data_IF_021057121138
#
_entry.id   IF_021057121138
#
_cell.length_a   1.000
_cell.length_b   1.000
_cell.length_c   1.000
_cell.angle_alpha   90.00
_cell.angle_beta   90.00
_cell.angle_gamma   90.00
#
_symmetry.space_group_name_H-M   'P 1'
#
loop_
_entity.id
_entity.type
_entity.pdbx_description
1 polymer ?
#
# COMPACT_ATOMS: atom_id res chain seq x y z
N UNK A 1 4.67 14.11 -10.80
CA UNK A 1 5.32 13.94 -9.51
C UNK A 1 6.56 15.09 -9.70
N UNK A 2 7.29 15.21 -10.89
CA UNK A 2 8.15 16.14 -11.47
C UNK A 2 7.89 17.23 -11.68
N UNK A 3 6.78 17.04 -11.97
CA UNK A 3 5.88 18.65 -12.32
C UNK A 3 5.79 19.50 -11.35
N UNK A 4 4.96 18.63 -10.07
CA UNK A 4 4.79 19.34 -8.57
C UNK A 4 6.44 19.83 -7.96
N UNK A 5 7.18 19.06 -7.96
CA UNK A 5 8.51 19.38 -7.51
C UNK A 5 9.32 20.27 -8.63
N UNK A 6 8.56 21.09 -9.60
CA UNK A 6 9.36 21.65 -10.63
C UNK A 6 9.75 22.60 -10.06
N UNK A 7 9.53 23.49 -8.93
CA UNK A 7 9.98 24.33 -8.56
C UNK A 7 11.11 24.67 -7.65
N UNK A 8 11.11 23.36 -6.92
CA UNK A 8 12.82 22.49 -6.43
C UNK A 8 13.61 22.08 -6.90
N UNK A 9 13.29 21.38 -8.25
CA UNK A 9 14.25 21.09 -9.14
C UNK A 9 15.26 21.64 -9.70
N UNK A 10 16.47 21.18 -9.93
CA UNK A 10 17.70 22.07 -10.51
C UNK A 10 17.87 23.23 -10.30
N UNK A 11 17.67 23.85 -8.97
CA UNK A 11 18.30 24.96 -8.24
C UNK A 11 19.47 24.89 -7.42
N UNK A 12 20.39 25.68 -8.11
CA UNK A 12 21.93 25.39 -7.10
C UNK A 12 21.81 26.69 -6.06
N UNK A 13 20.92 26.14 -4.93
CA UNK A 13 20.94 27.12 -3.79
C UNK A 13 21.57 26.66 -2.67
N UNK A 14 20.84 26.66 -1.26
CA UNK A 14 21.32 26.29 -0.09
C UNK A 14 21.11 24.45 -0.28
N UNK A 15 20.02 24.70 -0.57
CA UNK A 15 20.08 23.15 -0.93
C UNK A 15 19.42 22.89 -2.17
N UNK A 16 19.41 21.52 -3.00
CA UNK A 16 19.37 21.08 -3.95
C UNK A 16 17.74 19.88 -3.77
N UNK A 17 17.37 19.14 -4.29
CA UNK A 17 16.26 18.57 -4.35
C UNK A 17 16.61 18.03 -5.84
N UNK A 18 16.20 16.64 -5.68
CA UNK A 18 16.40 15.33 -7.13
C UNK A 18 15.55 14.18 -6.57
N UNK A 19 14.78 14.12 -7.77
CA UNK A 19 13.94 12.90 -7.98
C UNK A 19 14.52 11.74 -7.96
N UNK A 20 14.36 10.71 -7.18
CA UNK A 20 15.24 9.00 -7.85
C UNK A 20 13.92 8.24 -8.06
N UNK A 21 13.68 7.42 -8.87
CA UNK A 21 13.22 6.17 -9.12
C UNK A 21 13.74 4.56 -8.20
N UNK A 22 13.52 4.17 -7.01
CA UNK A 22 13.59 3.04 -6.44
C UNK A 22 12.70 1.86 -6.18
N UNK A 23 12.38 0.82 -6.75
CA UNK A 23 11.92 -0.09 -6.22
C UNK A 23 10.39 0.06 -6.31
N UNK A 24 9.44 0.75 -7.80
CA UNK A 24 8.54 1.37 -7.74
C UNK A 24 8.24 2.20 -6.40
N UNK A 25 8.74 2.92 -6.14
CA UNK A 25 8.52 4.49 -5.10
C UNK A 25 9.65 5.57 -6.07
N UNK A 26 9.44 6.41 -5.48
CA UNK A 26 10.42 8.17 -6.34
C UNK A 26 10.48 8.42 -4.70
N UNK A 27 11.83 8.27 -4.43
CA UNK A 27 12.98 9.39 -3.31
C UNK A 27 13.05 10.70 -3.80
N UNK A 28 12.38 11.34 -3.05
CA UNK A 28 12.80 12.98 -3.00
C UNK A 28 13.83 13.02 -2.12
N UNK A 29 15.38 13.19 -2.95
CA UNK A 29 16.86 13.52 -1.88
C UNK A 29 16.67 15.19 -1.76
N UNK A 30 16.93 15.75 -0.70
CA UNK A 30 17.38 16.90 -0.31
C UNK A 30 18.94 16.98 0.04
N UNK A 31 19.20 17.81 -0.79
CA UNK A 31 20.66 18.05 -0.06
C UNK A 31 20.98 19.29 0.11
N UNK A 32 22.01 20.02 1.31
CA UNK A 32 22.21 21.39 1.89
C UNK A 32 23.66 21.46 1.83
N UNK A 33 24.34 22.41 1.49
CA UNK A 33 26.03 22.86 1.72
C UNK A 33 25.75 24.12 2.08
N UNK A 34 26.34 24.12 3.30
CA UNK A 34 26.85 26.00 4.19
C UNK A 34 27.61 25.46 4.58
N UNK A 35 28.03 27.02 5.02
CA UNK A 35 29.43 27.17 5.94
C UNK A 35 29.77 26.26 7.71
N UNK A 36 28.57 26.56 7.61
CA UNK A 36 28.46 24.84 9.48
C UNK A 36 27.32 24.08 8.93
N UNK A 37 27.16 23.21 9.79
CA UNK A 37 26.32 21.83 10.37
C UNK A 37 25.11 22.41 10.58
N UNK A 38 25.04 23.49 11.52
CA UNK A 38 23.67 23.70 11.70
C UNK A 38 22.87 24.68 10.78
N UNK A 39 23.94 25.72 9.78
CA UNK A 39 23.23 26.26 8.57
C UNK A 39 22.52 25.38 7.39
N UNK A 40 23.01 24.12 7.01
CA UNK A 40 23.12 22.82 6.31
C UNK A 40 21.78 22.39 7.24
N UNK A 41 21.38 22.39 8.14
CA UNK A 41 19.92 21.40 8.67
C UNK A 41 18.82 21.88 8.83
N UNK A 42 19.11 23.65 8.85
CA UNK A 42 17.96 24.82 9.13
C UNK A 42 18.03 24.77 7.33
N UNK A 43 19.11 25.08 6.44
CA UNK A 43 18.45 24.71 5.23
C UNK A 43 17.31 23.32 5.01
N UNK A 44 17.87 22.21 4.96
CA UNK A 44 17.45 21.22 5.16
C UNK A 44 15.80 21.26 5.65
N UNK A 45 15.54 21.16 6.59
CA UNK A 45 14.19 21.39 7.41
C UNK A 45 13.35 22.61 6.54
N UNK A 46 14.01 23.47 6.73
CA UNK A 46 13.11 24.65 5.68
C UNK A 46 12.53 23.94 4.22
N UNK A 47 13.52 23.08 3.47
CA UNK A 47 12.91 22.78 2.24
C UNK A 47 11.78 21.69 1.93
N UNK A 48 12.72 20.75 3.40
CA UNK A 48 11.66 19.36 3.79
C UNK A 48 10.36 20.01 4.04
N UNK A 49 10.01 20.92 4.54
CA UNK A 49 8.46 21.35 5.01
C UNK A 49 7.71 21.76 3.75
N UNK A 50 8.28 22.10 2.61
CA UNK A 50 7.89 23.07 2.05
C UNK A 50 7.81 21.84 0.78
N UNK A 51 8.83 20.91 0.13
CA UNK A 51 8.20 19.34 -0.16
C UNK A 51 7.67 18.85 0.13
N UNK A 52 7.52 18.48 1.34
CA UNK A 52 6.23 17.62 2.39
C UNK A 52 4.66 18.43 2.15
N UNK A 53 4.88 19.77 2.50
CA UNK A 53 3.38 20.74 2.09
C UNK A 53 2.78 20.28 0.61
N UNK A 54 3.94 20.56 -0.74
CA UNK A 54 3.23 20.20 -1.78
C UNK A 54 3.12 18.97 -2.32
N UNK A 55 3.83 17.93 -1.88
CA UNK A 55 3.38 16.28 -2.14
C UNK A 55 2.45 15.74 -1.00
N UNK A 56 2.16 16.69 0.30
CA UNK A 56 1.14 16.41 0.75
C UNK A 56 0.95 14.66 0.99
N UNK A 57 -0.58 14.24 1.09
CA UNK A 57 -0.43 12.65 1.38
C UNK A 57 0.33 11.44 0.77
N UNK A 58 0.76 11.95 -0.78
CA UNK A 58 1.83 11.49 -1.34
C UNK A 58 3.29 10.97 -0.87
N UNK A 59 3.68 11.73 -0.21
CA UNK A 59 4.95 11.74 1.10
C UNK A 59 4.21 10.60 2.33
N UNK A 60 4.72 9.46 2.20
CA UNK A 60 4.71 8.97 3.00
C UNK A 60 5.44 8.71 4.13
N UNK A 61 6.94 9.10 4.18
CA UNK A 61 7.65 9.00 4.97
C UNK A 61 9.36 9.67 5.12
N UNK A 62 10.04 9.87 5.43
CA UNK A 62 11.54 10.18 5.18
C UNK A 62 12.35 9.10 6.04
N UNK A 63 13.74 9.50 5.39
CA UNK A 63 14.79 9.01 6.26
C UNK A 63 14.85 7.74 6.17
N UNK A 64 14.59 6.42 5.08
CA UNK A 64 14.27 5.17 5.01
C UNK A 64 13.34 4.45 5.80
N UNK A 65 12.21 5.35 6.10
CA UNK A 65 11.17 4.62 6.76
C UNK A 65 10.69 3.69 5.78
N UNK A 66 10.18 2.40 5.81
CA UNK A 66 9.15 1.78 4.99
C UNK A 66 7.61 2.19 4.93
N UNK A 67 6.93 1.67 4.19
CA UNK A 67 5.61 2.05 4.08
C UNK A 67 5.04 1.53 4.82
N UNK A 68 5.38 -0.08 5.33
CA UNK A 68 5.11 -1.12 6.44
C UNK A 68 5.23 -0.18 7.59
N UNK A 69 6.30 0.22 7.71
CA UNK A 69 6.57 0.83 8.99
C UNK A 69 4.99 1.86 9.18
N UNK A 70 5.27 2.85 8.57
CA UNK A 70 4.52 4.18 8.60
C UNK A 70 2.94 3.02 8.69
N UNK A 71 2.52 2.25 7.84
CA UNK A 71 0.81 2.30 8.34
C UNK A 71 0.92 0.99 9.85
N UNK A 72 2.37 0.79 10.01
CA UNK A 72 2.18 -0.17 12.06
C UNK A 72 2.19 0.95 12.52
N UNK A 73 2.72 2.11 12.46
CA UNK A 73 2.69 3.16 13.70
C UNK A 73 1.46 3.75 13.29
N UNK A 74 0.62 4.32 12.27
CA UNK A 74 -0.72 4.37 12.08
C UNK A 74 -1.78 3.37 12.58
N UNK A 75 -1.45 2.38 12.70
CA UNK A 75 -2.49 1.27 13.50
C UNK A 75 -2.35 1.23 15.14
N UNK A 76 -0.84 0.93 15.51
CA UNK A 76 -0.56 1.20 17.02
C UNK A 76 -1.26 2.62 17.82
N UNK A 77 -1.06 3.65 16.97
CA UNK A 77 -1.82 4.74 17.10
C UNK A 77 -3.04 5.52 17.86
N UNK A 78 -3.87 4.70 16.62
CA UNK A 78 -5.54 4.50 16.44
C UNK A 78 -5.90 3.05 17.28
N UNK A 79 -4.82 2.55 17.82
CA UNK A 79 -5.43 1.02 18.37
C UNK A 79 -6.17 0.27 17.48
N UNK A 80 -5.98 0.04 16.41
CA UNK A 80 -6.37 -0.71 15.31
C UNK A 80 -5.55 -2.14 15.01
N UNK A 81 -6.11 -3.13 14.80
CA UNK A 81 -5.72 -4.44 14.56
C UNK A 81 -5.93 -4.70 12.89
N UNK A 82 -4.92 -5.33 12.25
CA UNK A 82 -5.13 -6.01 10.58
C UNK A 82 -5.17 -7.30 10.25
N UNK A 83 -5.75 -7.34 9.29
CA UNK A 83 -6.07 -8.67 9.04
C UNK A 83 -5.79 -8.96 7.31
N UNK A 84 -5.29 -9.58 6.66
CA UNK A 84 -5.04 -9.61 5.21
C UNK A 84 -5.37 -10.79 5.01
N UNK A 85 -6.23 -11.18 3.42
CA UNK A 85 -5.93 -12.26 2.78
C UNK A 85 -5.83 -12.00 1.20
N UNK A 86 -4.51 -12.88 1.01
CA UNK A 86 -3.93 -13.18 -0.67
C UNK A 86 -3.94 -13.62 -1.22
N UNK A 87 -3.99 -13.42 -2.79
CA UNK A 87 -4.53 -14.63 -3.33
C UNK A 87 -3.17 -14.33 -4.01
N UNK A 88 -3.12 -13.81 -4.97
CA UNK A 88 -1.89 -13.52 -6.06
C UNK A 88 -0.52 -12.71 -5.61
N UNK A 89 -0.86 -12.53 -4.72
CA UNK A 89 0.92 -12.06 -3.54
C UNK A 89 1.28 -12.58 -3.19
N UNK A 90 0.33 -14.08 -2.82
CA UNK A 90 1.63 -14.68 -2.13
C UNK A 90 1.87 -14.55 -0.68
N UNK A 91 1.77 -13.90 0.16
CA UNK A 91 1.82 -13.88 1.30
C UNK A 91 2.74 -12.71 1.24
N UNK A 92 2.72 -11.68 0.45
CA UNK A 92 4.00 -10.84 0.41
C UNK A 92 3.46 -9.65 1.26
N UNK A 93 2.15 -9.64 1.57
CA UNK A 93 1.56 -8.13 1.90
C UNK A 93 2.11 -8.68 3.61
N UNK A 94 1.80 -10.27 4.24
CA UNK A 94 1.89 -10.24 5.59
C UNK A 94 3.71 -10.60 5.42
N UNK A 95 4.34 -11.08 4.55
CA UNK A 95 5.81 -11.12 4.88
C UNK A 95 6.67 -9.95 5.37
N UNK A 96 5.92 -8.37 4.62
CA UNK A 96 6.51 -7.38 4.87
C UNK A 96 5.88 -6.51 6.03
N UNK A 97 4.77 -6.37 6.54
CA UNK A 97 4.18 -6.31 7.69
C UNK A 97 4.86 -6.73 8.74
N UNK A 98 5.14 -8.34 8.82
CA UNK A 98 5.71 -9.22 9.91
C UNK A 98 7.73 -8.41 9.70
N UNK A 99 8.05 -8.10 8.92
CA UNK A 99 9.88 -7.59 8.77
C UNK A 99 9.27 -6.14 9.88
N UNK A 100 8.29 -5.67 10.28
CA UNK A 100 8.54 -4.33 11.25
C UNK A 100 8.54 -5.30 12.51
N UNK A 101 9.98 -5.36 13.84
CA UNK A 101 9.35 -5.26 14.67
C UNK A 101 8.63 -4.81 15.50
N UNK A 102 7.40 -5.54 16.17
CA UNK A 102 6.87 -5.06 17.28
C UNK A 102 4.90 -5.46 16.09
N UNK A 103 5.22 -5.96 15.48
CA UNK A 103 3.98 -6.03 14.84
C UNK A 103 3.23 -7.18 14.75
N UNK A 104 3.25 -7.83 15.92
CA UNK A 104 2.42 -8.71 16.54
C UNK A 104 1.30 -7.78 17.27
N UNK A 105 1.27 -6.31 17.90
CA UNK A 105 0.60 -5.74 18.49
C UNK A 105 -0.42 -5.09 17.76
N UNK A 106 -0.31 -5.46 16.44
CA UNK A 106 -1.55 -4.97 15.49
C UNK A 106 -2.10 -5.93 14.64
N UNK A 107 -1.06 -6.43 13.94
CA UNK A 107 -1.23 -7.54 13.07
C UNK A 107 -1.44 -9.12 13.47
N UNK A 108 -2.91 -9.23 13.27
CA UNK A 108 -3.64 -10.36 13.86
C UNK A 108 -3.34 -11.50 13.22
N UNK A 109 -3.62 -11.72 11.34
CA UNK A 109 -3.10 -12.64 11.21
C UNK A 109 -3.05 -12.70 9.40
N UNK A 110 -2.37 -13.50 8.57
CA UNK A 110 -2.45 -13.44 7.21
C UNK A 110 -3.16 -14.82 6.68
N UNK A 111 -3.86 -14.75 5.83
CA UNK A 111 -4.51 -16.17 5.02
C UNK A 111 -3.90 -15.87 3.45
N UNK A 112 -3.33 -16.98 3.02
CA UNK A 112 -3.28 -17.23 1.67
C UNK A 112 -4.75 -17.95 1.05
N UNK A 113 -5.60 -17.74 -0.10
CA UNK A 113 -6.83 -17.91 -0.61
C UNK A 113 -6.36 -18.09 -1.87
N UNK A 114 -5.89 -18.92 -2.26
CA UNK A 114 -5.13 -18.84 -3.63
C UNK A 114 -6.21 -19.68 -4.49
N UNK A 115 -7.36 -20.60 -4.21
CA UNK A 115 -8.38 -20.94 -4.84
C UNK A 115 -9.57 -20.74 -4.52
N UNK A 116 -10.36 -20.73 -5.90
CA UNK A 116 -11.78 -20.08 -5.24
C UNK A 116 -12.35 -21.16 -4.12
N UNK A 117 -12.29 -22.09 -3.69
CA UNK A 117 -12.53 -22.45 -2.52
C UNK A 117 -12.09 -22.23 -1.66
N UNK A 118 -10.69 -21.93 -1.20
CA UNK A 118 -10.33 -21.87 -0.11
C UNK A 118 -10.87 -20.03 0.35
N UNK A 119 -11.02 -19.05 -0.70
CA UNK A 119 -11.64 -18.11 -0.90
C UNK A 119 -13.37 -18.28 -0.12
N UNK A 120 -14.09 -19.30 -0.64
CA UNK A 120 -15.52 -19.52 0.20
C UNK A 120 -15.44 -20.14 1.73
N UNK A 121 -14.46 -21.30 1.29
CA UNK A 121 -14.09 -22.19 3.10
C UNK A 121 -13.48 -20.99 4.16
N UNK A 122 -12.68 -20.23 3.64
CA UNK A 122 -11.87 -19.34 5.15
C UNK A 122 -12.34 -17.96 5.28
N UNK A 123 -13.14 -17.50 3.69
CA UNK A 123 -13.50 -15.92 3.75
C UNK A 123 -15.03 -15.77 3.68
N UNK A 124 -15.68 -17.14 3.53
CA UNK A 124 -17.06 -16.92 2.88
C UNK A 124 -17.44 -16.35 2.23
N UNK A 125 -16.59 -16.19 0.78
CA UNK A 125 -16.97 -15.23 -0.31
C UNK A 125 -18.13 -15.85 -1.44
N UNK A 126 -19.38 -15.33 -1.18
CA UNK A 126 -20.41 -16.28 -1.83
C UNK A 126 -20.22 -16.96 -3.12
N UNK A 127 -20.30 -18.33 -3.71
CA UNK A 127 -20.21 -18.69 -4.74
C UNK A 127 -20.55 -17.81 -6.02
N UNK A 128 -21.93 -17.28 -5.68
CA UNK A 128 -22.65 -16.19 -7.03
C UNK A 128 -21.77 -15.25 -7.10
N UNK A 129 -21.10 -14.90 -6.43
CA UNK A 129 -19.76 -13.74 -6.81
C UNK A 129 -18.85 -14.30 -7.75
N UNK A 130 -18.42 -15.32 -7.17
CA UNK A 130 -17.28 -16.02 -7.83
C UNK A 130 -18.23 -16.53 -9.28
N UNK A 131 -18.98 -16.80 -8.99
CA UNK A 131 -19.47 -17.27 -10.84
C UNK A 131 -19.59 -15.85 -11.67
N UNK A 132 -20.65 -15.34 -10.99
CA UNK A 132 -21.16 -14.18 -11.62
C UNK A 132 -19.79 -12.91 -11.91
N UNK A 133 -18.81 -12.87 -11.45
CA UNK A 133 -18.11 -11.83 -11.49
C UNK A 133 -16.51 -12.53 -11.18
N UNK A 134 -16.31 -13.71 -11.46
CA UNK A 134 -14.81 -14.13 -11.22
C UNK A 134 -14.17 -13.52 -9.81
N UNK A 135 -12.78 -14.74 -9.47
CA UNK A 135 -12.08 -14.19 -8.67
C UNK A 135 -10.92 -13.26 -8.29
N UNK A 136 -11.12 -12.81 -10.22
CA UNK A 136 -9.91 -11.56 -10.61
C UNK A 136 -11.40 -10.51 -10.57
N UNK A 137 -12.19 -9.71 -9.26
CA UNK A 137 -12.77 -8.64 -9.73
C UNK A 137 -13.03 -8.01 -8.14
N UNK A 138 -13.93 -6.90 -8.37
CA UNK A 138 -13.94 -5.67 -7.78
C UNK A 138 -14.99 -6.32 -6.59
N UNK A 139 -16.07 -6.92 -6.59
CA UNK A 139 -16.88 -7.83 -5.76
C UNK A 139 -16.56 -9.37 -5.24
N UNK A 140 -15.08 -9.86 -5.52
CA UNK A 140 -14.69 -10.86 -5.27
C UNK A 140 -13.81 -10.41 -4.11
N UNK A 141 -12.73 -8.75 -4.30
CA UNK A 141 -12.18 -8.45 -3.59
C UNK A 141 -12.29 -7.88 -2.19
N UNK A 142 -13.91 -7.04 -2.28
CA UNK A 142 -14.48 -6.58 -1.49
C UNK A 142 -14.91 -8.07 -0.12
N UNK A 143 -15.43 -9.18 -0.82
CA UNK A 143 -16.24 -9.97 -0.01
C UNK A 143 -14.92 -10.74 0.93
N UNK A 144 -13.77 -10.43 0.10
CA UNK A 144 -12.74 -11.01 0.67
C UNK A 144 -12.35 -10.50 1.78
N UNK A 145 -12.26 -9.20 1.40
CA UNK A 145 -11.93 -8.16 2.85
C UNK A 145 -12.82 -7.98 4.18
N UNK A 146 -14.18 -8.41 3.64
CA UNK A 146 -15.17 -7.97 4.68
C UNK A 146 -15.05 -9.50 5.24
N UNK A 147 -14.90 -10.43 4.86
CA UNK A 147 -15.01 -12.54 5.50
C UNK A 147 -13.69 -12.03 6.07
N UNK A 148 -12.73 -11.84 5.60
CA UNK A 148 -11.11 -11.02 6.76
C UNK A 148 -11.28 -10.45 7.36
N UNK A 149 -11.63 -9.52 7.37
CA UNK A 149 -12.38 -8.29 8.97
C UNK A 149 -13.17 -9.72 9.98
N UNK A 150 -14.21 -10.06 9.44
CA UNK A 150 -15.02 -10.85 10.09
C UNK A 150 -14.13 -12.07 10.97
N UNK A 151 -13.85 -12.74 9.99
CA UNK A 151 -13.46 -14.08 11.09
C UNK A 151 -12.11 -13.88 11.63
N UNK A 152 -11.37 -12.85 11.15
CA UNK A 152 -10.04 -12.32 12.51
C UNK A 152 -10.65 -11.74 13.49
N UNK A 153 -11.91 -10.92 13.20
CA UNK A 153 -12.79 -9.67 14.55
C UNK A 153 -11.69 -8.47 14.22
N UNK A 154 -10.99 -8.05 13.46
CA UNK A 154 -10.09 -7.06 13.59
C UNK A 154 -10.65 -5.87 12.74
N UNK A 155 -10.17 -4.65 13.12
CA UNK A 155 -11.06 -3.39 12.59
C UNK A 155 -10.56 -2.82 10.75
N UNK A 156 -9.11 -3.54 10.60
CA UNK A 156 -8.94 -3.02 8.76
C UNK A 156 -8.62 -4.82 8.90
N UNK A 157 -9.05 -4.84 7.42
CA UNK A 157 -8.58 -5.91 6.53
C UNK A 157 -8.14 -5.22 4.98
N UNK A 158 -6.98 -6.09 4.76
CA UNK A 158 -6.57 -6.27 3.16
C UNK A 158 -6.85 -7.20 2.56
N UNK A 159 -7.11 -7.45 1.45
CA UNK A 159 -7.88 -8.52 0.29
C UNK A 159 -7.14 -8.18 -0.73
N UNK A 160 -6.10 -8.99 -1.65
CA UNK A 160 -5.37 -9.00 -2.93
C UNK A 160 -6.28 -10.03 -3.83
N UNK A 161 -6.62 -10.08 -5.03
CA UNK A 161 -6.40 -10.60 -6.16
C UNK A 161 -6.66 -10.47 -7.37
N UNK A 162 -5.65 -10.87 -8.08
CA UNK A 162 -5.32 -10.62 -9.47
C UNK A 162 -4.73 -11.64 -10.36
N UNK A 163 -4.02 -10.98 -11.49
CA UNK A 163 -3.44 -11.93 -12.66
C UNK A 163 -1.37 -11.47 -12.63
N UNK A 164 -0.81 -12.34 -12.08
CA UNK A 164 0.42 -11.76 -11.36
C UNK A 164 1.40 -12.05 -12.85
N UNK A 165 0.38 -13.22 -13.89
CA UNK A 165 1.11 -13.42 -14.92
C UNK A 165 2.36 -14.78 -15.07
N UNK A 166 2.56 -15.16 -15.53
CA UNK A 166 2.85 -14.70 -17.55
C UNK A 166 1.50 -14.66 -17.88
N UNK A 167 1.13 -16.03 -17.69
CA UNK A 167 -0.68 -16.75 -18.13
C UNK A 167 -1.65 -16.08 -17.29
N UNK A 168 -2.73 -16.15 -17.68
CA UNK A 168 -4.25 -16.65 -16.97
C UNK A 168 -4.65 -15.33 -17.72
N UNK A 169 -3.97 -14.21 -18.46
CA UNK A 169 -4.71 -12.67 -18.95
C UNK A 169 -5.73 -12.93 -19.84
N UNK A 170 -6.96 -12.29 -19.53
CA UNK A 170 -7.67 -11.92 -21.10
C UNK A 170 -7.74 -10.66 -21.73
N UNK A 171 -8.57 -10.20 -23.03
CA UNK A 171 -8.61 -9.02 -23.50
C UNK A 171 -9.03 -8.34 -22.26
N UNK A 172 -10.10 -8.16 -21.37
CA UNK A 172 -10.94 -7.77 -20.38
C UNK A 172 -10.27 -7.40 -18.57
N UNK A 173 -9.63 -8.80 -18.93
CA UNK A 173 -8.75 -8.93 -17.75
C UNK A 173 -6.94 -9.06 -17.86
N UNK A 174 -6.50 -8.37 -18.80
CA UNK A 174 -5.06 -8.52 -18.83
C UNK A 174 -3.87 -9.13 -18.09
N UNK A 175 -2.93 -9.92 -17.99
CA UNK A 175 -1.63 -9.82 -16.72
C UNK A 175 -1.50 -8.32 -16.82
N UNK A 176 -1.26 -8.33 -14.97
CA UNK A 176 -1.33 -7.38 -13.98
C UNK A 176 -2.42 -6.87 -13.78
N UNK A 177 -3.57 -7.37 -13.60
CA UNK A 177 -5.16 -6.69 -13.34
C UNK A 177 -5.24 -7.11 -12.09
N UNK A 178 -5.16 -6.44 -11.43
CA UNK A 178 -5.37 -6.70 -9.47
C UNK A 178 -6.25 -6.00 -9.27
N UNK A 179 -7.31 -6.14 -8.41
CA UNK A 179 -7.87 -6.02 -7.33
C UNK A 179 -7.87 -5.78 -5.66
N UNK A 180 -7.62 -4.81 -5.02
CA UNK A 180 -7.29 -4.57 -3.64
C UNK A 180 -8.56 -4.30 -2.70
N UNK A 181 -9.13 -5.15 -2.18
CA UNK A 181 -10.15 -4.75 -1.15
C UNK A 181 -9.66 -4.38 -0.31
N UNK A 182 -10.28 -3.07 0.31
CA UNK A 182 -9.98 -2.58 2.10
C UNK A 182 -11.11 -2.89 2.73
N UNK A 183 -11.13 -3.24 4.15
CA UNK A 183 -12.13 -2.90 5.00
C UNK A 183 -11.90 -1.59 6.63
N UNK A 184 -12.10 -1.22 6.40
CA UNK A 184 -11.42 -0.05 7.54
C UNK A 184 -13.12 0.57 8.57
N UNK A 185 -12.87 -0.31 9.97
CA UNK A 185 -14.49 0.07 10.62
C UNK A 185 -15.46 -0.65 10.29
N UNK A 186 -15.51 -1.63 9.19
CA UNK A 186 -16.90 -2.19 9.07
C UNK A 186 -16.99 -1.46 7.51
N UNK A 187 -16.84 -0.19 7.37
CA UNK A 187 -16.66 0.02 5.60
C UNK A 187 -15.92 -0.80 4.45
N UNK A 188 -16.27 -1.22 3.64
CA UNK A 188 -15.27 -1.79 2.72
C UNK A 188 -15.58 -1.11 1.34
N UNK A 189 -14.54 -0.92 0.53
CA UNK A 189 -13.96 -0.56 -1.02
C UNK A 189 -13.27 -1.35 -1.67
N UNK A 190 -13.12 -1.16 -2.87
CA UNK A 190 -12.25 -1.95 -3.85
C UNK A 190 -11.58 -1.01 -4.71
N UNK A 191 -10.45 -1.49 -5.43
CA UNK A 191 -9.55 -0.58 -6.24
C UNK A 191 -9.05 -1.47 -7.50
N UNK A 192 -9.14 -0.94 -8.64
CA UNK A 192 -8.85 -2.01 -10.02
C UNK A 192 -7.21 -0.90 -10.19
N UNK A 193 -6.39 -1.80 -10.42
CA UNK A 193 -4.97 -1.56 -10.57
C UNK A 193 -5.04 -2.49 -12.11
N UNK A 194 -3.49 -1.61 -12.85
CA UNK A 194 -2.96 -1.98 -13.99
C UNK A 194 -1.76 -2.24 -13.83
N UNK A 195 -0.85 -3.16 -13.11
CA UNK A 195 0.01 -3.02 -13.11
C UNK A 195 1.66 -4.14 -14.60
N UNK A 196 2.24 -3.17 -14.47
CA UNK A 196 3.83 -2.97 -15.58
C UNK A 196 4.75 -4.48 -15.06
N UNK A 197 5.00 -5.19 -15.97
CA UNK A 197 6.05 -6.09 -15.79
C UNK A 197 5.89 -7.50 -15.48
N UNK A 198 6.80 -8.15 -14.85
CA UNK A 198 6.83 -9.61 -14.75
C UNK A 198 5.92 -9.93 -13.42
N UNK A 199 6.24 -10.99 -12.93
CA UNK A 199 5.21 -11.70 -12.04
C UNK A 199 5.61 -11.28 -10.64
N UNK A 200 6.89 -11.14 -10.46
CA UNK A 200 7.69 -10.33 -9.51
C UNK A 200 7.23 -9.05 -8.94
N UNK A 201 7.27 -8.10 -10.12
CA UNK A 201 6.84 -6.63 -10.07
C UNK A 201 5.87 -6.72 -9.75
N UNK A 202 4.23 -7.19 -10.28
CA UNK A 202 2.98 -7.45 -10.04
C UNK A 202 2.72 -7.72 -8.85
N UNK A 203 3.54 -8.57 -8.33
CA UNK A 203 3.05 -8.85 -6.61
C UNK A 203 3.72 -7.66 -5.81
N UNK A 204 4.78 -7.32 -6.11
CA UNK A 204 5.54 -6.12 -5.39
C UNK A 204 4.76 -4.99 -5.55
N UNK A 205 4.16 -4.60 -6.63
CA UNK A 205 3.49 -3.47 -6.86
C UNK A 205 2.30 -3.63 -6.31
N UNK A 206 1.62 -4.59 -6.08
CA UNK A 206 0.28 -5.03 -5.41
C UNK A 206 0.20 -5.06 -4.18
N UNK A 207 1.25 -5.09 -3.53
CA UNK A 207 1.77 -5.11 -2.06
C UNK A 207 1.95 -3.31 -1.75
N UNK A 208 2.66 -3.07 -2.51
CA UNK A 208 3.29 -1.79 -2.28
C UNK A 208 1.96 -0.99 -1.75
N UNK A 209 0.52 -1.28 -3.44
CA UNK A 209 -0.40 -0.26 -3.05
C UNK A 209 -1.63 -0.70 -2.31
N UNK A 210 -1.82 -1.74 -1.95
CA UNK A 210 -2.55 -2.72 -0.66
C UNK A 210 -2.07 -1.76 0.23
N UNK A 211 -0.89 -1.29 0.89
CA UNK A 211 -0.20 -1.03 2.05
C UNK A 211 -0.98 0.64 2.32
N UNK A 212 -0.63 1.64 0.62
CA UNK A 212 -0.80 2.58 0.48
C UNK A 212 -2.14 2.93 0.92
N UNK A 213 -2.92 2.17 0.19
CA UNK A 213 -4.41 1.95 0.13
C UNK A 213 -4.89 2.29 1.74
N UNK A 214 -4.42 1.78 2.89
CA UNK A 214 -4.75 1.48 3.96
C UNK A 214 -4.17 2.47 4.55
N UNK A 215 -2.84 2.89 4.48
CA UNK A 215 -2.20 4.38 4.84
C UNK A 215 -3.27 5.59 4.78
N UNK A 216 -4.06 5.49 3.86
CA UNK A 216 -4.52 6.75 3.28
C UNK A 216 -5.87 6.73 3.70
N UNK A 217 -6.75 5.69 3.73
CA UNK A 217 -7.65 5.37 4.22
C UNK A 217 -8.12 6.03 5.95
N UNK A 218 -6.69 5.45 6.81
CA UNK A 218 -6.34 5.29 7.76
C UNK A 218 -6.09 7.07 8.27
N UNK A 219 -5.50 8.07 7.33
CA UNK A 219 -5.06 9.43 7.41
C UNK A 219 -6.02 10.08 7.23
N UNK A 220 -7.23 9.49 6.27
CA UNK A 220 -8.53 10.68 5.88
C UNK A 220 -9.46 10.65 6.95
N UNK A 221 -9.50 9.49 7.65
CA UNK A 221 -10.69 9.43 8.85
C UNK A 221 -10.18 9.77 10.05
N UNK A 222 -9.00 10.46 10.25
CA UNK A 222 -8.71 11.34 11.59
C UNK A 222 -9.24 12.69 11.00
N UNK A 223 -8.97 13.21 10.03
CA UNK A 223 -9.64 14.89 9.85
C UNK A 223 -11.38 14.84 10.48
N UNK A 224 -12.27 13.77 10.42
CA UNK A 224 -13.40 13.62 10.40
C UNK A 224 -13.80 13.56 12.17
#
# INVERSE_FOLDING_TARGET
MEERLAAFLGHEGEAAVTCLPVDDEVWVRIRARAATLALAADALARVEVEVRAELGIDCYGGDAETLEQVVGRLLLDRRLTLAVAESCTGGLVGHRITNVPGSSAYFERGVMVYSNRAKQEMLGVPESVLRAHGAVSAQCAEAMARGMAGSAGTACALAITGIAGPDGGTPSKPVGTVFIGLTVLGDTQSRKYRFLGDRESVKWQSSQMALDMLRRSLIERTTT
#
